data_IF_200769762297
#
_entry.id   IF_200769762297
#
_cell.length_a   1.000
_cell.length_b   1.000
_cell.length_c   1.000
_cell.angle_alpha   90.00
_cell.angle_beta   90.00
_cell.angle_gamma   90.00
#
_symmetry.space_group_name_H-M   'P 1'
#
loop_
_entity.id
_entity.type
_entity.pdbx_description
1 polymer ?
#
# COMPACT_ATOMS: atom_id res chain seq x y z
N UNK A 1 20.88 19.26 -3.24
CA UNK A 1 19.78 18.49 -2.52
C UNK A 1 19.66 16.86 -2.84
N UNK A 2 19.69 16.24 -2.18
CA UNK A 2 19.84 14.94 -2.31
C UNK A 2 18.37 14.20 -2.05
N UNK A 3 18.24 13.48 -3.83
CA UNK A 3 17.10 12.31 -3.99
C UNK A 3 17.10 11.20 -3.26
N UNK A 4 16.76 10.97 -2.38
CA UNK A 4 16.82 9.94 -1.38
C UNK A 4 16.55 8.63 -2.60
N UNK A 5 16.83 7.97 -3.12
CA UNK A 5 17.12 6.55 -3.70
C UNK A 5 16.51 5.95 -2.40
N UNK A 6 15.35 5.23 -2.11
CA UNK A 6 15.01 4.24 -1.55
C UNK A 6 15.97 3.08 -1.89
N UNK A 7 17.02 3.21 -1.53
CA UNK A 7 17.42 1.20 -1.86
C UNK A 7 16.91 0.25 -1.62
N UNK A 8 15.59 -0.47 -2.10
CA UNK A 8 15.48 -1.74 -2.27
C UNK A 8 16.40 -1.98 -2.36
N UNK A 9 16.86 -3.55 -1.21
CA UNK A 9 17.83 -4.35 -1.63
C UNK A 9 17.23 -5.29 -2.25
N UNK A 10 17.17 -5.16 -3.87
CA UNK A 10 16.64 -5.78 -4.88
C UNK A 10 17.68 -7.03 -5.62
N UNK A 11 17.22 -8.18 -5.45
CA UNK A 11 17.58 -9.18 -5.94
C UNK A 11 17.78 -9.48 -7.48
N UNK A 12 17.95 -10.24 -8.47
CA UNK A 12 17.62 -10.45 -9.75
C UNK A 12 16.12 -10.68 -9.58
N UNK A 13 16.00 -9.56 -10.48
CA UNK A 13 14.44 -8.78 -10.98
C UNK A 13 13.77 -10.14 -12.09
N UNK A 14 12.89 -10.58 -11.51
CA UNK A 14 11.90 -11.34 -12.32
C UNK A 14 10.73 -11.03 -13.53
N UNK A 15 10.49 -10.83 -14.75
CA UNK A 15 9.81 -9.84 -14.96
C UNK A 15 9.57 -8.18 -15.21
N UNK A 16 8.68 -7.33 -15.12
CA UNK A 16 8.66 -6.26 -15.42
C UNK A 16 8.93 -5.59 -14.31
N UNK A 17 10.13 -4.22 -14.58
CA UNK A 17 10.44 -3.58 -12.95
C UNK A 17 9.69 -1.66 -13.63
N UNK A 18 8.86 -0.96 -12.17
CA UNK A 18 8.17 -0.16 -12.62
C UNK A 18 8.93 0.66 -11.50
N UNK A 19 9.57 1.93 -11.68
CA UNK A 19 10.01 2.98 -10.71
C UNK A 19 7.99 3.93 -10.64
N UNK A 20 8.65 3.94 -9.30
CA UNK A 20 7.60 4.84 -8.99
C UNK A 20 7.68 6.06 -7.82
N UNK A 21 6.84 7.01 -7.60
CA UNK A 21 7.62 8.63 -7.07
C UNK A 21 7.88 7.99 -5.16
N UNK A 22 6.54 7.58 -4.85
CA UNK A 22 7.15 7.28 -3.19
C UNK A 22 6.16 5.85 -3.07
N UNK A 23 6.04 5.40 -1.83
CA UNK A 23 5.53 4.59 -0.96
C UNK A 23 3.62 3.78 -1.25
N UNK A 24 3.32 4.93 -1.12
CA UNK A 24 1.40 4.89 -1.74
C UNK A 24 1.25 4.89 -3.20
N UNK A 25 1.89 5.41 -4.31
CA UNK A 25 1.87 5.26 -5.66
C UNK A 25 2.40 3.69 -5.65
N UNK A 26 3.75 3.54 -5.12
CA UNK A 26 3.96 1.84 -5.22
C UNK A 26 2.61 0.86 -4.68
N UNK A 27 2.17 1.05 -3.33
CA UNK A 27 1.29 0.29 -2.98
C UNK A 27 -0.13 0.22 -4.04
N UNK A 28 -0.45 1.47 -4.45
CA UNK A 28 -1.55 1.47 -5.27
C UNK A 28 -1.55 0.82 -6.73
N UNK A 29 -0.52 1.32 -7.16
CA UNK A 29 0.42 0.33 -8.65
C UNK A 29 0.37 -1.02 -8.22
N UNK A 30 0.85 -1.77 -6.95
CA UNK A 30 0.75 -3.36 -6.84
C UNK A 30 -1.00 -3.80 -6.74
N UNK A 31 -1.71 -2.85 -6.10
CA UNK A 31 -2.82 -3.50 -5.94
C UNK A 31 -3.42 -3.23 -7.19
N UNK A 32 -3.44 -2.17 -8.05
CA UNK A 32 -4.30 -2.15 -9.60
C UNK A 32 -3.93 -3.65 -10.21
N UNK A 33 -2.75 -4.19 -10.22
CA UNK A 33 -2.00 -4.81 -11.25
C UNK A 33 -2.22 -6.47 -10.61
N UNK A 34 -2.74 -6.86 -9.45
CA UNK A 34 -2.32 -7.91 -8.71
C UNK A 34 -4.29 -8.02 -8.77
N UNK A 35 -4.53 -9.59 -8.94
CA UNK A 35 -5.87 -10.18 -8.82
C UNK A 35 -6.05 -10.64 -7.36
N UNK A 36 -5.22 -10.93 -6.57
CA UNK A 36 -5.09 -11.47 -5.13
C UNK A 36 -4.02 -10.74 -4.47
N UNK A 37 -4.43 -10.72 -3.17
CA UNK A 37 -3.24 -10.62 -2.46
C UNK A 37 -2.96 -11.69 -1.34
N UNK A 38 -1.53 -11.94 -1.02
CA UNK A 38 -1.38 -13.15 -0.30
C UNK A 38 0.31 -12.55 0.62
N UNK A 39 -0.14 -12.43 1.93
CA UNK A 39 0.63 -12.17 3.29
C UNK A 39 1.59 -13.31 3.61
N UNK A 40 2.55 -13.34 3.32
CA UNK A 40 3.60 -14.76 3.92
C UNK A 40 4.01 -14.04 5.22
N UNK A 41 4.49 -14.94 5.85
CA UNK A 41 5.40 -14.35 7.39
C UNK A 41 6.55 -13.44 7.46
N UNK A 42 6.47 -12.88 7.99
CA UNK A 42 6.79 -11.22 7.82
C UNK A 42 6.85 -10.20 8.97
N UNK A 43 7.37 -9.05 8.80
CA UNK A 43 7.04 -8.29 9.97
C UNK A 43 6.27 -7.20 9.69
N UNK A 44 6.62 -6.14 10.85
CA UNK A 44 6.09 -4.86 10.65
C UNK A 44 5.43 -4.50 8.85
N UNK A 45 6.44 -4.34 8.09
CA UNK A 45 6.29 -4.09 6.63
C UNK A 45 5.17 -4.72 6.18
N UNK A 46 5.48 -6.42 6.26
CA UNK A 46 3.88 -7.03 5.94
C UNK A 46 2.88 -6.66 6.40
N UNK A 47 2.53 -6.77 7.81
CA UNK A 47 1.50 -6.58 8.69
C UNK A 47 0.83 -4.94 7.93
N UNK A 48 1.63 -3.98 7.87
CA UNK A 48 0.61 -2.83 7.28
C UNK A 48 0.50 -2.71 6.01
N UNK A 49 1.15 -3.58 5.00
CA UNK A 49 1.03 -3.92 3.81
C UNK A 49 -1.11 -4.69 3.63
N UNK A 50 -0.97 -5.65 4.78
CA UNK A 50 -2.00 -6.70 5.00
C UNK A 50 -3.65 -6.00 4.99
N UNK A 51 -3.03 -4.79 6.36
CA UNK A 51 -4.09 -4.16 7.06
C UNK A 51 -4.83 -3.07 6.34
N UNK A 52 -3.83 -2.63 5.42
CA UNK A 52 -4.04 -1.68 4.48
C UNK A 52 -5.03 -2.28 3.30
N UNK A 53 -4.78 -3.43 2.90
CA UNK A 53 -5.93 -4.32 1.68
C UNK A 53 -6.80 -4.81 2.37
N UNK A 54 -6.90 -4.98 3.56
CA UNK A 54 -7.82 -5.98 4.32
C UNK A 54 -8.84 -4.69 4.25
N UNK A 55 -8.87 -3.51 4.81
CA UNK A 55 -9.44 -2.61 5.38
C UNK A 55 -10.18 -1.56 3.49
N UNK A 56 -9.25 -1.64 2.53
CA UNK A 56 -9.61 -1.75 1.37
C UNK A 56 -10.81 -2.57 0.79
N UNK A 57 -11.00 -3.84 1.17
CA UNK A 57 -11.51 -4.61 1.00
C UNK A 57 -12.95 -3.98 2.08
N UNK A 58 -12.82 -4.19 3.42
CA UNK A 58 -14.10 -3.50 4.17
C UNK A 58 -14.74 -2.82 3.37
N UNK A 59 -13.96 -0.97 3.02
CA UNK A 59 -14.45 -0.10 2.26
C UNK A 59 -15.32 -0.92 1.08
N UNK A 60 -15.35 -1.98 0.67
CA UNK A 60 -15.81 -1.92 -0.72
C UNK A 60 -14.69 -1.69 -1.96
N UNK A 61 -13.47 -0.87 -1.61
CA UNK A 61 -13.10 -0.24 -2.60
C UNK A 61 -12.55 -1.40 -3.90
N UNK A 62 -12.05 -3.23 -3.10
CA UNK A 62 -11.64 -3.99 -4.09
C UNK A 62 -12.37 -5.40 -3.53
N UNK A 63 -12.12 -6.21 -4.31
CA UNK A 63 -12.94 -7.46 -4.68
C UNK A 63 -12.19 -8.89 -4.30
N UNK A 64 -10.78 -8.27 -4.63
CA UNK A 64 -9.94 -8.94 -4.63
C UNK A 64 -9.48 -10.23 -3.01
N UNK A 65 -9.24 -11.60 -3.06
CA UNK A 65 -9.31 -11.89 -1.67
C UNK A 65 -7.45 -11.89 -1.59
N UNK A 66 -7.99 -12.13 -0.32
CA UNK A 66 -6.88 -11.53 1.03
C UNK A 66 -6.40 -13.05 1.39
N UNK A 67 -5.30 -13.65 1.50
CA UNK A 67 -4.70 -14.80 1.82
C UNK A 67 -3.60 -15.05 2.40
N UNK A 68 -3.40 -15.39 3.85
CA UNK A 68 -2.47 -15.83 4.52
C UNK A 68 -2.27 -17.18 4.86
N UNK A 69 -0.87 -17.42 4.88
CA UNK A 69 -0.18 -18.58 4.49
C UNK A 69 0.64 -18.65 6.31
N UNK A 70 -0.05 -19.64 7.13
CA UNK A 70 -0.30 -19.52 7.72
C UNK A 70 1.04 -20.54 8.22
N UNK A 71 2.34 -20.73 8.44
CA UNK A 71 2.91 -21.32 8.35
C UNK A 71 3.44 -21.84 9.79
N UNK A 72 3.14 -22.61 10.01
CA UNK A 72 3.90 -23.15 12.28
C UNK A 72 2.82 -22.48 12.90
N UNK A 73 1.72 -21.84 13.03
CA UNK A 73 0.81 -20.75 13.42
C UNK A 73 1.38 -19.56 13.81
N UNK A 74 2.15 -19.11 12.50
CA UNK A 74 2.94 -17.78 12.75
C UNK A 74 1.72 -16.93 12.63
N UNK A 75 0.58 -16.36 12.33
CA UNK A 75 -0.54 -15.69 12.58
C UNK A 75 -1.52 -15.88 13.58
N UNK A 76 -1.23 -16.91 14.52
CA UNK A 76 -2.57 -17.15 15.25
C UNK A 76 -3.20 -15.90 16.41
N UNK A 77 -1.65 -15.61 16.87
CA UNK A 77 -2.03 -14.56 17.38
C UNK A 77 -2.87 -13.26 16.77
N UNK A 78 -2.42 -13.08 15.79
CA UNK A 78 -3.43 -11.97 15.07
C UNK A 78 -4.61 -12.78 14.57
N UNK A 79 -4.70 -13.40 14.13
CA UNK A 79 -6.54 -14.40 13.99
C UNK A 79 -7.20 -14.13 15.09
N UNK A 80 -6.37 -14.62 16.44
CA UNK A 80 -6.99 -14.65 18.04
C UNK A 80 -7.52 -13.22 18.01
N UNK A 81 -6.48 -12.23 18.04
CA UNK A 81 -6.89 -10.72 18.13
C UNK A 81 -8.09 -9.90 17.27
N UNK A 82 -8.18 -10.58 16.09
CA UNK A 82 -9.07 -10.15 14.83
C UNK A 82 -10.16 -10.49 15.40
N UNK A 83 -10.43 -12.08 15.85
CA UNK A 83 -11.67 -12.47 16.18
C UNK A 83 -12.27 -11.66 17.84
N UNK A 84 -11.29 -11.74 18.82
CA UNK A 84 -11.80 -10.68 19.78
C UNK A 84 -12.38 -9.20 19.11
N UNK A 85 -11.43 -8.84 18.39
CA UNK A 85 -12.19 -7.39 17.92
C UNK A 85 -13.79 -7.33 16.68
N UNK A 86 -13.82 -9.09 16.14
CA UNK A 86 -15.11 -9.31 15.96
C UNK A 86 -16.35 -10.01 17.39
N UNK A 87 -15.91 -10.15 18.60
CA UNK A 87 -16.21 -10.43 19.71
C UNK A 87 -16.95 -9.08 20.17
N UNK A 88 -16.14 -8.09 20.29
CA UNK A 88 -15.94 -6.72 20.69
C UNK A 88 -17.00 -5.29 19.29
N UNK A 89 -17.28 -6.26 18.72
CA UNK A 89 -18.20 -5.52 17.65
C UNK A 89 -17.22 -4.32 16.71
N UNK A 90 -15.90 -3.99 17.12
CA UNK A 90 -15.47 -3.47 16.21
C UNK A 90 -15.12 -3.68 14.79
N UNK A 91 -15.24 -5.28 13.87
CA UNK A 91 -15.15 -5.87 12.56
C UNK A 91 -15.99 -6.68 12.65
N UNK A 92 -17.21 -6.28 11.96
CA UNK A 92 -18.21 -7.37 11.47
C UNK A 92 -17.77 -8.89 11.25
N UNK A 93 -18.47 -9.34 11.16
CA UNK A 93 -18.42 -11.32 11.26
C UNK A 93 -18.17 -11.52 9.29
N UNK A 94 -19.06 -10.35 8.91
CA UNK A 94 -18.80 -10.27 7.20
C UNK A 94 -17.34 -9.63 6.91
N UNK A 95 -17.27 -8.60 7.52
CA UNK A 95 -15.72 -8.90 7.30
C UNK A 95 -14.48 -9.36 7.49
N UNK A 96 -14.58 -10.31 8.75
CA UNK A 96 -13.76 -11.29 8.89
C UNK A 96 -13.35 -12.42 8.25
N UNK A 97 -14.84 -12.69 7.42
CA UNK A 97 -14.63 -13.56 5.89
C UNK A 97 -13.89 -12.60 4.58
N UNK A 98 -13.37 -11.84 4.82
CA UNK A 98 -12.28 -11.14 3.51
C UNK A 98 -10.76 -12.01 3.74
N UNK A 99 -10.42 -12.38 4.35
CA UNK A 99 -9.36 -13.17 4.65
C UNK A 99 -9.58 -14.64 4.77
N UNK A 100 -8.72 -15.22 3.77
CA UNK A 100 -8.58 -16.17 3.55
C UNK A 100 -7.78 -17.35 3.94
N UNK A 101 -7.50 -18.33 4.96
CA UNK A 101 -6.44 -18.69 5.63
C UNK A 101 -6.25 -20.42 4.57
N UNK A 102 -4.77 -20.74 4.84
CA UNK A 102 -4.52 -21.94 4.82
C UNK A 102 -2.84 -21.85 5.37
N UNK A 103 -2.81 -23.54 5.61
CA UNK A 103 -1.39 -23.73 6.05
C UNK A 103 -0.16 -24.03 5.04
N UNK A 104 -0.73 -24.03 3.80
CA UNK A 104 0.00 -24.83 2.60
C UNK A 104 -0.09 -23.65 1.52
N UNK A 105 1.02 -23.42 1.09
CA UNK A 105 0.27 -22.74 -0.87
C UNK A 105 -0.24 -23.07 -1.34
N UNK A 106 -0.51 -24.80 -1.86
CA UNK A 106 -1.38 -25.20 -2.65
C UNK A 106 -2.78 -24.80 -2.04
N UNK A 107 -2.84 -25.16 -0.70
CA UNK A 107 -4.65 -25.28 -0.08
C UNK A 107 -4.84 -23.43 -0.04
N UNK A 108 -4.03 -22.65 -0.04
CA UNK A 108 -3.94 -21.23 0.01
C UNK A 108 -4.69 -21.03 -1.59
N UNK A 109 -4.23 -21.51 -2.21
CA UNK A 109 -4.03 -21.21 -4.13
C UNK A 109 -5.62 -21.53 -4.42
N UNK A 110 -5.51 -22.72 -3.95
CA UNK A 110 -6.95 -23.57 -3.94
C UNK A 110 -8.65 -22.85 -3.29
N UNK A 111 -8.23 -22.12 -2.18
CA UNK A 111 -9.38 -21.70 -1.55
C UNK A 111 -9.26 -20.04 -2.24
N UNK A 112 -8.39 -19.21 -2.38
CA UNK A 112 -8.07 -18.20 -3.33
C UNK A 112 -9.18 -18.47 -5.22
N UNK A 113 -9.19 -18.95 -5.29
CA UNK A 113 -9.69 -19.33 -6.56
C UNK A 113 -11.11 -19.20 -6.38
N UNK A 114 -11.84 -20.17 -5.63
CA UNK A 114 -13.11 -20.24 -4.76
C UNK A 114 -13.75 -18.93 -4.44
N UNK A 115 -12.76 -18.19 -4.12
CA UNK A 115 -13.30 -16.98 -3.12
C UNK A 115 -14.29 -16.05 -3.64
N UNK A 116 -15.22 -15.85 -3.11
CA UNK A 116 -16.24 -14.70 -3.55
C UNK A 116 -16.53 -13.92 -2.50
N UNK A 117 -16.95 -12.78 -3.12
CA UNK A 117 -16.81 -11.98 -1.87
C UNK A 117 -17.98 -11.59 -1.57
N UNK A 118 -18.29 -11.07 0.12
CA UNK A 118 -19.71 -10.73 0.64
C UNK A 118 -19.70 -9.87 0.99
N UNK A 119 -19.89 -9.41 0.93
CA UNK A 119 -20.29 -7.23 0.40
C UNK A 119 -21.48 -7.16 1.61
N UNK A 120 -21.25 -6.74 2.78
CA UNK A 120 -22.40 -5.96 3.86
C UNK A 120 -22.30 -4.28 3.30
N UNK A 121 -23.55 -4.08 2.66
CA UNK A 121 -23.48 -2.87 1.95
C UNK A 121 -23.91 -1.76 2.94
N UNK A 122 -22.56 -1.29 3.68
CA UNK A 122 -21.87 -0.49 4.78
C UNK A 122 -22.18 1.15 3.89
N UNK A 123 -21.62 0.97 2.73
CA UNK A 123 -21.51 2.45 1.56
C UNK A 123 -21.81 2.11 0.69
N UNK A 124 -22.30 2.90 0.00
CA UNK A 124 -22.49 3.43 -1.69
C UNK A 124 -21.47 2.88 -2.29
N UNK A 125 -21.70 1.35 -3.23
CA UNK A 125 -20.42 1.32 -4.16
C UNK A 125 -19.35 2.60 -4.57
N UNK A 126 -18.76 3.20 -3.60
CA UNK A 126 -17.38 4.09 -4.01
C UNK A 126 -16.42 3.27 -5.28
N UNK A 127 -17.66 3.46 -6.71
CA UNK A 127 -16.52 3.30 -7.36
C UNK A 127 -15.41 4.29 -7.46
N UNK A 128 -13.95 4.02 -7.35
CA UNK A 128 -13.04 5.18 -7.73
C UNK A 128 -12.56 5.15 -9.36
N UNK A 129 -13.21 5.98 -9.61
CA UNK A 129 -12.21 6.96 -10.64
C UNK A 129 -11.26 6.98 -9.67
N UNK A 130 -9.97 6.48 -9.59
CA UNK A 130 -8.40 6.89 -9.09
C UNK A 130 -7.65 8.17 -9.77
N UNK A 131 -8.47 8.92 -10.54
CA UNK A 131 -7.80 10.51 -10.89
C UNK A 131 -9.02 11.54 -9.89
N UNK A 132 -7.73 12.00 -8.59
CA UNK A 132 -7.93 13.01 -8.29
C UNK A 132 -7.62 13.02 -6.71
N UNK A 133 -6.30 12.53 -6.67
CA UNK A 133 -5.38 13.06 -5.65
C UNK A 133 -5.14 13.69 -6.52
N UNK A 134 -4.89 15.08 -7.17
CA UNK A 134 -4.71 16.45 -7.91
C UNK A 134 -3.47 16.85 -6.64
N UNK A 135 -2.43 16.16 -6.32
CA UNK A 135 -1.25 17.02 -5.91
C UNK A 135 -1.31 18.61 -7.07
N UNK A 136 -1.26 19.55 -6.27
CA UNK A 136 -1.92 21.07 -6.55
C UNK A 136 -0.90 21.07 -7.90
N UNK A 137 -1.24 21.14 -8.90
CA UNK A 137 -1.12 22.28 -10.02
C UNK A 137 -1.08 23.33 -10.21
N UNK A 138 -0.18 24.09 -9.45
CA UNK A 138 0.22 25.41 -9.42
C UNK A 138 1.72 25.82 -8.23
N UNK A 139 2.53 25.69 -9.32
CA UNK A 139 3.40 26.40 -8.80
C UNK A 139 4.55 27.07 -9.95
N UNK A 140 3.12 27.85 -10.24
CA UNK A 140 3.88 28.83 -11.48
C UNK A 140 4.49 30.22 -10.40
N UNK A 141 5.69 30.08 -10.83
CA UNK A 141 6.78 30.74 -9.89
C UNK A 141 6.55 31.85 -10.73
N UNK A 142 6.16 33.50 -10.58
CA UNK A 142 5.33 34.33 -11.57
C UNK A 142 6.75 35.35 -11.20
N UNK A 143 7.81 35.89 -12.51
CA UNK A 143 8.92 36.33 -13.13
C UNK A 143 9.73 36.78 -12.18
N UNK A 144 10.74 36.92 -11.88
CA UNK A 144 11.91 37.59 -11.78
C UNK A 144 12.20 38.16 -12.99
N UNK A 145 12.39 39.54 -13.10
CA UNK A 145 12.74 40.02 -14.25
C UNK A 145 14.02 40.77 -14.95
N UNK A 146 14.59 39.97 -15.56
CA UNK A 146 16.19 40.79 -15.97
C UNK A 146 16.73 42.10 -15.32
N UNK A 147 17.98 42.11 -15.26
CA UNK A 147 18.37 43.46 -15.41
C UNK A 147 19.72 44.49 -14.62
N UNK A 148 20.80 43.72 -14.66
CA UNK A 148 22.08 44.30 -14.61
C UNK A 148 22.64 44.52 -13.13
N UNK A 149 23.64 45.00 -13.10
CA UNK A 149 25.35 44.37 -13.08
C UNK A 149 25.90 44.85 -12.04
N UNK A 150 27.12 43.72 -11.27
CA UNK A 150 27.80 43.09 -10.27
C UNK A 150 28.85 44.52 -10.11
N UNK A 151 28.51 45.09 -9.22
CA UNK A 151 29.23 46.09 -8.52
C UNK A 151 30.46 45.40 -7.43
N UNK A 152 31.55 45.55 -7.92
CA UNK A 152 33.60 45.42 -7.28
C UNK A 152 33.36 44.74 -5.87
N UNK A 153 33.94 43.49 -5.89
CA UNK A 153 34.94 43.13 -4.44
C UNK A 153 35.53 43.72 -3.92
N UNK A 154 35.84 44.40 -2.86
CA UNK A 154 36.76 45.02 -1.87
C UNK A 154 37.66 44.25 -1.63
N UNK A 155 38.61 44.03 -1.60
CA UNK A 155 39.59 43.09 -1.35
C UNK A 155 39.90 43.64 0.22
N UNK A 156 39.50 43.00 1.30
CA UNK A 156 39.94 43.13 2.57
C UNK A 156 41.94 42.72 3.20
N UNK A 157 42.95 43.18 2.66
CA UNK A 157 44.52 42.51 2.73
C UNK A 157 44.30 42.71 4.54
N UNK A 158 44.80 41.49 5.17
CA UNK A 158 45.46 41.49 6.47
C UNK A 158 46.59 42.58 6.70
N UNK A 159 46.49 43.46 7.86
CA UNK A 159 47.82 43.83 8.43
C UNK A 159 46.81 44.17 9.81
#
# INVERSE_FOLDING_TARGET
MHACLCVQITGETVGEVKAVADMHQRKAEMARQSDAFIALPGGYGTLEELLEVIAWAQLGIHDKPVGLLNVDGYYNSLLSFLDKAVEEEFISPTSRHIIVLASTPKELLDKLEEYSPRHEKVVPRMQWEMEQLSYCKSCEIPGLKEGKPIIQAQRGTML
#
